data_IF_760039811938
#
_entry.id   IF_760039811938
#
_cell.length_a   1.000
_cell.length_b   1.000
_cell.length_c   1.000
_cell.angle_alpha   90.00
_cell.angle_beta   90.00
_cell.angle_gamma   90.00
#
_symmetry.space_group_name_H-M   'P 1'
#
loop_
_entity.id
_entity.type
_entity.pdbx_description
1 polymer ?
#
# COMPACT_ATOMS: atom_id res chain seq x y z
N UNK A 1 50.12 8.38 -38.87
CA UNK A 1 48.82 9.42 -37.54
C UNK A 1 50.06 10.32 -37.01
N UNK A 2 50.60 11.62 -36.85
CA UNK A 2 51.54 12.20 -35.56
C UNK A 2 50.93 12.36 -34.80
N UNK A 3 52.24 12.28 -33.75
CA UNK A 3 52.10 12.20 -32.09
C UNK A 3 51.15 12.80 -31.84
N UNK A 4 50.70 14.45 -32.41
CA UNK A 4 49.92 15.29 -32.08
C UNK A 4 48.29 14.71 -31.82
N UNK A 5 48.24 13.94 -33.26
CA UNK A 5 46.73 13.12 -32.59
C UNK A 5 46.52 11.78 -31.40
N UNK A 6 47.67 11.66 -31.29
CA UNK A 6 47.58 10.63 -29.93
C UNK A 6 47.20 11.42 -28.72
N UNK A 7 48.09 12.47 -29.01
CA UNK A 7 47.93 13.35 -27.94
C UNK A 7 46.60 13.76 -27.07
N UNK A 8 46.01 14.40 -28.57
CA UNK A 8 44.49 15.17 -28.38
C UNK A 8 43.54 14.26 -27.89
N UNK A 9 43.72 12.65 -28.29
CA UNK A 9 42.57 11.64 -28.41
C UNK A 9 43.09 11.09 -26.74
N UNK A 10 44.34 10.94 -26.62
CA UNK A 10 44.66 11.47 -25.07
C UNK A 10 43.81 12.03 -23.89
N UNK A 11 44.08 13.39 -24.45
CA UNK A 11 43.43 14.35 -23.57
C UNK A 11 42.27 14.23 -23.56
N UNK A 12 41.71 14.39 -24.40
CA UNK A 12 39.70 14.44 -24.35
C UNK A 12 39.52 13.22 -23.90
N UNK A 13 40.37 12.12 -24.37
CA UNK A 13 40.14 10.76 -23.45
C UNK A 13 40.45 11.36 -21.82
N UNK A 14 40.99 11.46 -21.42
CA UNK A 14 41.31 11.86 -19.89
C UNK A 14 40.51 12.88 -18.73
N UNK A 15 39.76 13.97 -20.07
CA UNK A 15 38.88 15.22 -19.61
C UNK A 15 37.50 14.02 -19.87
N UNK A 16 37.17 12.98 -20.51
CA UNK A 16 36.07 12.27 -20.41
C UNK A 16 36.21 11.53 -19.33
N UNK A 17 37.15 10.97 -19.05
CA UNK A 17 37.10 10.21 -17.80
C UNK A 17 37.35 10.60 -16.47
N UNK A 18 38.01 12.11 -16.42
CA UNK A 18 38.38 12.88 -15.01
C UNK A 18 37.80 14.15 -14.72
N UNK A 19 36.85 14.51 -15.75
CA UNK A 19 36.45 15.52 -15.40
C UNK A 19 35.64 15.51 -14.51
N UNK A 20 35.73 17.07 -13.33
CA UNK A 20 34.65 16.53 -12.07
C UNK A 20 33.52 17.15 -12.50
N UNK A 21 32.41 16.12 -11.73
CA UNK A 21 31.02 16.28 -12.21
C UNK A 21 29.97 15.60 -13.42
N UNK A 22 30.93 15.22 -14.60
CA UNK A 22 30.82 14.73 -15.48
C UNK A 22 31.43 13.76 -16.08
N UNK A 23 32.60 13.06 -15.90
CA UNK A 23 33.59 12.35 -16.08
C UNK A 23 33.31 11.01 -15.61
N UNK A 24 33.59 9.72 -16.60
CA UNK A 24 32.89 8.51 -16.16
C UNK A 24 33.56 7.98 -14.76
N UNK A 25 34.55 8.56 -14.39
CA UNK A 25 34.90 8.67 -12.57
C UNK A 25 34.04 8.97 -11.77
N UNK A 26 33.45 10.10 -12.06
CA UNK A 26 32.52 10.62 -11.25
C UNK A 26 30.82 10.03 -11.26
N UNK A 27 30.85 9.86 -12.79
CA UNK A 27 29.24 9.10 -12.72
C UNK A 27 29.92 7.68 -12.20
N UNK A 28 30.49 6.73 -12.56
CA UNK A 28 30.52 5.75 -11.49
C UNK A 28 30.85 5.45 -9.64
N UNK A 29 31.29 6.88 -9.26
CA UNK A 29 31.43 7.03 -8.30
C UNK A 29 30.16 7.12 -7.63
N UNK A 30 29.20 8.10 -8.07
CA UNK A 30 27.94 8.77 -8.17
C UNK A 30 27.02 7.30 -8.17
N UNK A 31 27.24 6.13 -9.33
CA UNK A 31 26.39 5.14 -9.02
C UNK A 31 26.63 4.23 -7.96
N UNK A 32 28.33 4.05 -8.10
CA UNK A 32 28.07 3.02 -6.88
C UNK A 32 27.73 3.38 -5.44
N UNK A 33 27.85 5.01 -5.05
CA UNK A 33 26.91 5.97 -3.84
C UNK A 33 24.97 5.32 -4.04
N UNK A 34 25.00 5.52 -4.79
CA UNK A 34 23.60 5.21 -5.20
C UNK A 34 22.73 3.57 -4.69
N UNK A 35 23.61 2.34 -5.26
CA UNK A 35 23.57 1.29 -5.19
C UNK A 35 23.80 1.09 -3.63
N UNK A 36 25.19 1.63 -2.77
CA UNK A 36 24.85 1.15 -1.64
C UNK A 36 23.58 1.59 -1.05
N UNK A 37 23.30 3.16 -1.19
CA UNK A 37 21.78 3.37 -0.58
C UNK A 37 20.82 2.72 -0.59
N UNK A 38 20.72 1.95 -2.34
CA UNK A 38 19.80 0.72 -2.19
C UNK A 38 19.94 -0.11 -1.49
N UNK A 39 20.79 -0.31 -1.08
CA UNK A 39 21.17 -1.59 -0.64
C UNK A 39 21.04 -1.59 0.71
N UNK A 40 21.44 -0.41 1.48
CA UNK A 40 21.20 0.05 3.19
C UNK A 40 19.39 0.35 3.15
N UNK A 41 18.68 0.60 2.26
CA UNK A 41 17.45 1.21 2.48
C UNK A 41 16.17 -0.30 2.00
N UNK A 42 16.83 -1.07 1.80
CA UNK A 42 16.54 -2.52 1.50
C UNK A 42 16.74 -3.51 2.60
N UNK A 43 17.99 -3.18 3.17
CA UNK A 43 17.82 -4.10 4.63
C UNK A 43 17.23 -3.14 5.64
N UNK A 44 17.03 -2.16 5.58
CA UNK A 44 16.52 -1.60 6.87
C UNK A 44 14.46 -1.55 6.24
N UNK A 45 14.25 -1.84 5.10
CA UNK A 45 12.67 -2.40 4.95
C UNK A 45 12.85 -3.96 5.40
N UNK A 46 13.72 -4.84 5.39
CA UNK A 46 13.28 -6.02 5.87
C UNK A 46 13.91 -6.43 7.00
N UNK A 47 14.25 -5.53 7.91
CA UNK A 47 14.52 -5.56 9.14
C UNK A 47 13.20 -5.11 9.78
N UNK A 48 11.87 -3.52 9.09
CA UNK A 48 11.62 -3.39 10.02
C UNK A 48 9.91 -4.35 10.03
N UNK A 49 10.11 -4.93 8.56
CA UNK A 49 8.83 -6.21 8.51
C UNK A 49 9.20 -7.24 9.46
N UNK A 50 10.25 -7.64 9.30
CA UNK A 50 10.47 -8.45 10.52
C UNK A 50 10.47 -8.60 11.94
N UNK A 51 10.73 -7.17 12.24
CA UNK A 51 10.10 -6.66 13.77
C UNK A 51 8.67 -6.26 13.93
N UNK A 52 7.86 -6.39 12.80
CA UNK A 52 6.62 -5.90 12.79
C UNK A 52 6.12 -7.39 13.02
N UNK A 53 6.47 -8.26 12.64
CA UNK A 53 5.96 -9.90 12.85
C UNK A 53 6.24 -10.44 14.43
N UNK A 54 6.63 -9.39 15.27
CA UNK A 54 7.63 -9.74 16.26
C UNK A 54 8.62 -10.33 16.49
N UNK A 55 9.65 -10.50 15.44
CA UNK A 55 10.79 -11.39 15.05
C UNK A 55 12.11 -10.33 14.80
N UNK A 56 13.35 -10.93 14.63
CA UNK A 56 14.23 -10.23 14.57
C UNK A 56 15.32 -10.90 13.39
N UNK A 57 16.06 -10.38 11.97
CA UNK A 57 16.64 -10.21 11.22
C UNK A 57 17.94 -10.86 12.13
N UNK A 58 18.56 -11.87 10.96
CA UNK A 58 20.00 -12.07 10.90
C UNK A 58 20.61 -12.13 9.65
N UNK A 59 22.16 -12.11 9.78
CA UNK A 59 22.79 -11.74 9.16
C UNK A 59 23.01 -12.38 7.35
N UNK A 60 21.82 -14.07 8.00
CA UNK A 60 21.69 -15.07 6.71
C UNK A 60 20.30 -14.86 6.44
N UNK A 61 19.14 -14.38 7.20
CA UNK A 61 17.96 -14.10 6.65
C UNK A 61 18.21 -12.78 5.56
N UNK A 62 19.01 -11.73 6.05
CA UNK A 62 19.47 -10.36 4.95
C UNK A 62 20.28 -10.41 3.72
N UNK A 63 21.29 -11.49 3.73
CA UNK A 63 21.81 -12.13 2.90
C UNK A 63 20.99 -13.05 1.96
N UNK A 64 20.21 -13.48 2.65
CA UNK A 64 19.04 -14.17 1.55
C UNK A 64 18.49 -13.15 0.98
N UNK A 65 17.47 -12.19 0.99
CA UNK A 65 16.73 -10.98 1.09
C UNK A 65 17.40 -10.25 0.10
N UNK A 66 18.40 -9.76 0.31
CA UNK A 66 19.63 -9.01 -0.36
C UNK A 66 19.89 -9.56 -2.06
N UNK A 67 19.50 -10.79 -1.91
CA UNK A 67 19.91 -11.90 -2.90
C UNK A 67 22.21 -11.49 -2.64
N UNK A 68 22.56 -11.14 -1.72
CA UNK A 68 24.11 -11.14 -1.15
C UNK A 68 24.98 -11.75 -0.84
N UNK A 69 26.14 -11.91 -1.03
CA UNK A 69 27.00 -13.19 0.17
C UNK A 69 27.09 -12.68 0.97
N UNK A 70 27.41 -13.55 2.29
CA UNK A 70 27.34 -13.42 4.12
C UNK A 70 28.43 -12.46 4.06
N UNK A 71 29.48 -12.65 3.70
CA UNK A 71 30.58 -11.37 3.60
C UNK A 71 30.54 -10.29 3.22
N UNK A 72 29.92 -9.51 2.36
CA UNK A 72 29.38 -8.26 1.62
C UNK A 72 28.53 -7.94 2.92
N UNK A 73 27.31 -8.95 3.53
CA UNK A 73 26.12 -8.82 4.28
C UNK A 73 26.65 -8.41 5.56
N UNK A 74 27.77 -9.41 5.96
CA UNK A 74 28.29 -8.58 7.52
C UNK A 74 29.08 -7.08 7.44
N UNK A 75 29.70 -6.65 6.12
CA UNK A 75 30.18 -5.52 6.09
C UNK A 75 29.40 -4.06 5.73
N UNK A 76 27.79 -4.63 5.10
CA UNK A 76 26.84 -3.84 5.07
C UNK A 76 26.79 -3.44 6.48
N UNK A 77 26.44 -4.66 7.49
CA UNK A 77 25.83 -4.27 8.97
C UNK A 77 26.64 -3.53 9.36
N UNK A 78 28.01 -3.80 9.37
CA UNK A 78 28.85 -2.83 10.31
C UNK A 78 28.84 -1.35 9.57
N UNK A 79 28.63 -0.97 8.22
CA UNK A 79 28.20 -0.07 7.73
C UNK A 79 27.61 0.48 8.61
N UNK A 80 26.40 0.44 8.52
CA UNK A 80 24.56 0.74 8.90
C UNK A 80 25.14 0.74 10.57
N UNK A 81 25.56 0.06 11.64
CA UNK A 81 26.23 0.30 12.77
C UNK A 81 26.83 1.62 13.33
N UNK A 82 28.19 1.83 12.30
CA UNK A 82 28.77 2.76 12.41
C UNK A 82 28.14 4.10 11.68
N UNK A 83 26.86 4.06 11.29
CA UNK A 83 25.93 5.15 10.33
C UNK A 83 24.57 5.02 12.20
N UNK A 84 24.59 4.32 12.86
CA UNK A 84 23.64 4.19 13.93
C UNK A 84 22.39 4.42 13.56
N UNK A 85 22.36 3.51 12.63
CA UNK A 85 20.97 2.72 11.63
C UNK A 85 20.12 1.71 12.61
N UNK A 86 21.66 0.76 12.96
CA UNK A 86 21.12 -0.88 13.32
C UNK A 86 22.05 -0.99 14.42
N UNK A 87 21.64 -2.00 15.07
CA UNK A 87 22.09 -2.34 16.75
C UNK A 87 22.53 -3.64 16.30
N UNK A 88 23.68 -4.85 16.67
CA UNK A 88 23.83 -6.27 16.47
C UNK A 88 23.52 -6.56 18.08
N UNK A 89 22.52 -7.27 18.72
CA UNK A 89 22.26 -8.04 19.33
C UNK A 89 22.54 -9.84 19.54
N UNK A 90 23.62 -10.16 19.90
CA UNK A 90 23.79 -11.78 19.67
C UNK A 90 24.39 -11.80 17.57
N UNK A 91 23.54 -13.14 17.45
CA UNK A 91 23.06 -12.91 16.18
C UNK A 91 21.66 -12.21 15.77
N UNK A 92 20.97 -11.48 16.25
CA UNK A 92 19.90 -10.29 15.89
C UNK A 92 20.48 -8.90 15.56
N UNK A 93 19.29 -8.86 14.52
CA UNK A 93 19.89 -7.26 14.08
C UNK A 93 18.86 -6.03 14.76
N UNK A 94 18.63 -5.72 15.19
CA UNK A 94 17.66 -4.36 15.73
C UNK A 94 18.08 -2.85 15.08
N UNK A 95 16.78 -2.70 14.74
CA UNK A 95 16.81 -1.44 14.31
C UNK A 95 17.16 -0.22 15.29
N UNK A 96 17.88 1.14 15.26
CA UNK A 96 17.79 2.08 16.29
C UNK A 96 16.26 2.79 15.94
N UNK A 97 16.00 3.94 16.56
CA UNK A 97 15.25 4.86 16.07
C UNK A 97 15.50 5.61 14.96
N UNK A 98 16.96 5.64 14.98
CA UNK A 98 16.96 6.42 13.60
C UNK A 98 16.85 5.64 11.92
N UNK A 99 17.07 4.08 12.16
CA UNK A 99 17.07 3.01 11.43
C UNK A 99 15.39 2.99 10.90
N UNK A 100 14.60 2.92 12.03
CA UNK A 100 13.41 2.47 12.56
C UNK A 100 12.44 4.05 11.02
N UNK A 101 13.16 5.21 11.55
CA UNK A 101 12.44 6.52 10.62
C UNK A 101 12.59 6.52 9.35
N UNK A 102 13.89 5.74 8.66
CA UNK A 102 14.58 5.43 7.64
C UNK A 102 13.66 4.49 6.74
N UNK A 103 13.31 3.42 7.40
CA UNK A 103 12.65 2.21 7.25
C UNK A 103 11.23 2.98 6.62
N UNK A 104 10.28 3.63 7.50
CA UNK A 104 9.13 3.71 7.47
C UNK A 104 9.46 4.92 6.57
N UNK A 105 10.14 5.64 6.30
CA UNK A 105 10.08 6.65 4.96
C UNK A 105 10.09 5.76 3.57
N UNK A 106 11.58 5.09 3.44
CA UNK A 106 10.97 3.82 2.22
C UNK A 106 9.85 3.30 2.32
N UNK A 107 9.40 2.45 3.28
CA UNK A 107 7.84 1.80 2.84
C UNK A 107 6.99 2.67 2.73
N UNK A 108 6.97 4.11 3.46
CA UNK A 108 5.76 5.32 2.90
C UNK A 108 6.17 5.59 1.86
N UNK A 109 7.64 5.46 1.03
CA UNK A 109 7.73 5.92 -0.49
C UNK A 109 7.11 5.18 -1.11
N UNK A 110 7.35 3.85 -1.33
CA UNK A 110 7.22 2.22 -1.70
C UNK A 110 5.49 2.25 -2.18
N UNK A 111 4.56 2.20 -0.86
CA UNK A 111 3.66 2.17 -1.00
C UNK A 111 2.58 3.11 -1.44
N UNK A 112 3.48 4.84 -1.47
CA UNK A 112 2.92 5.64 -2.37
C UNK A 112 2.95 5.47 -3.58
N UNK A 113 3.98 5.34 -4.09
CA UNK A 113 3.85 5.10 -5.59
C UNK A 113 3.55 3.90 -6.25
N UNK A 114 3.48 2.79 -5.59
CA UNK A 114 2.36 1.94 -6.00
C UNK A 114 0.82 2.21 -5.65
N UNK A 115 1.03 2.84 -4.98
CA UNK A 115 -0.85 4.01 -5.22
C UNK A 115 -1.49 4.79 -6.44
N UNK A 116 -0.28 5.28 -6.65
CA UNK A 116 -0.26 6.50 -7.41
C UNK A 116 -0.35 6.07 -8.96
N UNK A 117 1.02 4.50 -9.00
CA UNK A 117 0.81 3.67 -10.18
C UNK A 117 -0.57 3.18 -11.00
N UNK A 118 -1.19 2.74 -9.51
CA UNK A 118 -2.18 2.00 -9.35
C UNK A 118 -3.22 2.98 -9.75
N UNK A 119 -3.89 4.00 -9.41
CA UNK A 119 -4.51 5.16 -9.58
C UNK A 119 -4.49 5.83 -10.69
N UNK A 120 -3.63 6.80 -11.05
CA UNK A 120 -3.25 7.69 -11.76
C UNK A 120 -2.72 7.23 -13.14
N UNK A 121 -1.65 6.80 -12.99
CA UNK A 121 -1.04 5.88 -13.97
C UNK A 121 -1.88 4.51 -14.75
N UNK A 122 -2.94 4.23 -13.84
CA UNK A 122 -3.44 2.93 -14.14
C UNK A 122 -2.41 1.36 -14.96
N UNK A 123 -1.60 1.29 -14.46
CA UNK A 123 -0.52 0.55 -14.43
C UNK A 123 -1.12 -0.42 -13.95
N UNK A 124 -0.65 -2.36 -14.81
CA UNK A 124 -1.45 -3.59 -14.13
C UNK A 124 -0.77 -3.57 -12.70
N UNK A 125 -1.63 -4.41 -11.65
CA UNK A 125 -0.54 -4.30 -10.66
C UNK A 125 0.31 -5.70 -10.31
N UNK A 126 0.35 -6.65 -11.57
CA UNK A 126 1.84 -7.23 -11.89
C UNK A 126 2.91 -6.51 -12.03
N UNK A 127 2.88 -5.43 -12.61
CA UNK A 127 4.22 -4.53 -12.69
C UNK A 127 4.45 -3.31 -11.55
N UNK A 128 3.04 -2.96 -10.98
CA UNK A 128 3.52 -1.83 -10.30
C UNK A 128 4.37 -2.07 -8.79
N UNK A 129 4.60 -3.79 -8.35
CA UNK A 129 5.74 -3.62 -7.27
C UNK A 129 7.22 -3.30 -7.98
N UNK A 130 7.66 -3.75 -8.81
CA UNK A 130 8.71 -3.50 -9.54
C UNK A 130 9.17 -1.98 -10.01
N UNK A 131 7.83 -1.00 -10.57
CA UNK A 131 8.08 -0.10 -10.69
C UNK A 131 8.58 0.89 -9.17
N UNK A 132 7.26 0.64 -8.89
CA UNK A 132 7.57 1.40 -7.12
C UNK A 132 8.83 1.44 -6.75
N UNK A 133 9.41 -0.02 -6.60
CA UNK A 133 10.76 -0.07 -6.14
C UNK A 133 11.82 0.47 -6.67
N UNK A 134 11.75 1.26 -8.46
CA UNK A 134 12.98 1.68 -8.82
C UNK A 134 12.86 3.04 -8.29
N UNK A 135 11.71 3.77 -8.15
CA UNK A 135 11.75 5.42 -7.41
C UNK A 135 11.63 5.63 -6.56
N UNK A 136 11.63 4.52 -5.66
CA UNK A 136 10.92 4.78 -3.56
C UNK A 136 12.87 4.98 -3.48
N UNK A 137 13.80 4.49 -3.94
CA UNK A 137 15.09 5.25 -3.34
C UNK A 137 15.64 6.69 -3.72
N UNK A 138 14.49 7.28 -4.80
CA UNK A 138 14.73 8.60 -5.36
C UNK A 138 13.97 9.82 -5.14
N UNK A 139 13.33 9.69 -4.19
CA UNK A 139 12.77 10.35 -3.91
C UNK A 139 12.75 11.29 -2.72
N UNK A 140 12.78 12.59 -2.44
CA UNK A 140 13.12 13.43 -1.00
C UNK A 140 12.03 13.44 -0.19
N UNK A 141 11.92 13.58 0.80
CA UNK A 141 10.43 13.51 2.00
C UNK A 141 9.89 14.50 1.22
N UNK A 142 10.60 15.68 1.23
CA UNK A 142 9.48 17.04 0.71
C UNK A 142 8.41 16.85 -0.58
N UNK A 143 9.32 15.60 -1.75
CA UNK A 143 8.47 15.45 -2.79
C UNK A 143 7.05 14.41 -2.44
N UNK A 144 7.51 13.66 -2.05
CA UNK A 144 6.44 12.13 -1.20
C UNK A 144 5.76 13.02 -0.20
N UNK A 145 5.84 13.85 0.57
CA UNK A 145 4.72 15.01 1.02
C UNK A 145 3.90 15.42 -0.17
N UNK A 146 3.75 16.07 -0.89
CA UNK A 146 3.90 16.44 -2.06
C UNK A 146 2.59 15.39 -2.30
N UNK A 147 3.30 14.26 -2.92
CA UNK A 147 2.71 13.50 -3.38
C UNK A 147 1.33 12.50 -2.51
N UNK A 148 1.75 12.04 -1.87
CA UNK A 148 0.79 12.22 -0.58
C UNK A 148 -0.03 12.86 -0.37
N UNK A 149 -0.09 14.43 -0.57
CA UNK A 149 -0.82 15.32 -0.84
C UNK A 149 -1.90 15.93 -1.73
N UNK A 150 -0.88 15.17 -3.13
CA UNK A 150 -1.59 15.38 -3.72
C UNK A 150 -2.95 14.04 -4.32
N UNK A 151 -2.57 12.78 -3.48
CA UNK A 151 -3.50 11.61 -3.57
C UNK A 151 -4.19 11.99 -2.63
N UNK A 152 -4.54 13.45 -1.84
CA UNK A 152 -5.49 13.50 -0.59
C UNK A 152 -5.42 12.29 0.59
N UNK A 153 -3.85 12.32 0.80
CA UNK A 153 -3.76 11.27 1.93
C UNK A 153 -4.22 9.57 1.88
N UNK A 154 -4.11 9.35 1.24
CA UNK A 154 -4.55 7.66 1.17
C UNK A 154 -3.76 7.14 2.27
N UNK A 155 -4.28 6.08 3.26
CA UNK A 155 -3.65 4.76 4.18
C UNK A 155 -3.83 3.80 3.35
N UNK A 156 -4.04 2.91 2.54
CA UNK A 156 -3.46 1.81 1.67
C UNK A 156 -2.87 1.98 1.00
N UNK A 157 -2.34 0.91 0.23
CA UNK A 157 -1.95 1.35 -1.00
C UNK A 157 -2.87 0.19 -1.80
N UNK A 158 -2.43 0.01 -2.73
CA UNK A 158 -3.61 -0.88 -3.71
C UNK A 158 -3.50 -2.56 -3.78
N UNK A 159 -2.58 -2.92 -2.40
CA UNK A 159 -2.37 -4.54 -2.03
C UNK A 159 -3.48 -4.41 -0.72
N UNK A 160 -3.29 -3.82 -0.01
CA UNK A 160 -3.88 -3.34 1.49
C UNK A 160 -2.94 -3.44 2.37
N UNK A 161 -2.00 -2.72 2.08
CA UNK A 161 -1.24 -2.70 3.18
C UNK A 161 -1.08 -1.06 3.57
N UNK A 162 -0.89 -0.92 4.93
CA UNK A 162 -1.29 0.42 5.75
C UNK A 162 0.07 1.41 4.97
N UNK A 163 -0.30 2.60 4.71
CA UNK A 163 0.77 3.38 4.40
C UNK A 163 1.23 3.94 5.43
N UNK A 164 2.33 4.17 6.05
CA UNK A 164 2.96 4.47 7.21
C UNK A 164 2.69 6.43 7.06
N UNK A 165 2.21 6.97 8.19
CA UNK A 165 2.07 8.71 8.40
C UNK A 165 3.45 9.24 8.06
N UNK A 166 3.65 10.74 8.18
CA UNK A 166 4.82 11.45 7.64
C UNK A 166 5.69 11.43 9.16
N UNK A 167 4.70 11.29 10.33
CA UNK A 167 5.14 11.13 11.80
C UNK A 167 5.49 9.61 12.10
N UNK A 168 5.31 8.60 10.74
CA UNK A 168 5.94 6.87 11.15
C UNK A 168 4.97 6.40 11.73
N UNK A 169 3.63 6.72 12.15
CA UNK A 169 2.51 6.06 12.71
C UNK A 169 2.15 4.94 11.34
N UNK A 170 2.03 3.76 11.67
CA UNK A 170 1.11 2.59 10.80
C UNK A 170 0.06 2.67 11.51
N UNK A 171 -1.35 3.00 10.34
CA UNK A 171 -2.66 2.07 10.95
C UNK A 171 -2.59 0.68 11.14
N UNK A 172 -3.07 0.75 12.73
CA UNK A 172 -3.05 -0.76 12.96
C UNK A 172 -4.68 -1.41 12.48
N UNK A 173 -4.89 -2.12 11.44
CA UNK A 173 -5.63 -3.03 10.95
C UNK A 173 -4.85 -4.14 10.68
N UNK A 174 -5.66 -5.52 11.77
CA UNK A 174 -4.75 -6.85 12.03
C UNK A 174 -5.58 -8.02 11.31
N UNK A 175 -5.25 -7.58 9.69
CA UNK A 175 -5.50 -8.89 9.00
C UNK A 175 -4.80 -10.11 9.51
N UNK A 176 -4.97 -10.70 9.40
CA UNK A 176 -4.68 -12.34 9.91
C UNK A 176 -4.77 -12.98 8.63
N UNK A 177 -3.64 -14.11 8.19
CA UNK A 177 -3.73 -14.99 7.07
C UNK A 177 -4.83 -15.95 7.37
N UNK A 178 -4.99 -15.93 6.04
CA UNK A 178 -6.92 -16.90 5.62
C UNK A 178 -6.42 -18.11 6.26
N UNK A 179 -4.95 -18.60 6.04
CA UNK A 179 -4.57 -19.97 7.04
C UNK A 179 -4.94 -20.02 8.52
N UNK A 180 -4.84 -18.64 8.92
CA UNK A 180 -4.53 -18.45 10.71
C UNK A 180 -5.91 -17.94 10.91
N UNK A 181 -6.87 -18.65 9.87
CA UNK A 181 -8.67 -17.78 10.10
C UNK A 181 -9.37 -18.83 10.77
N UNK A 182 -9.99 -18.74 12.05
CA UNK A 182 -10.68 -19.69 12.60
C UNK A 182 -12.11 -19.46 12.99
N UNK A 183 -12.31 -18.12 12.86
CA UNK A 183 -13.45 -17.86 13.39
C UNK A 183 -14.87 -18.34 12.34
N UNK A 184 -16.24 -18.56 12.42
CA UNK A 184 -17.18 -18.67 11.94
C UNK A 184 -17.56 -18.23 11.55
N UNK A 185 -17.96 -17.58 10.32
CA UNK A 185 -19.07 -16.58 9.54
C UNK A 185 -17.75 -16.05 8.36
N UNK A 186 -18.21 -14.82 7.69
CA UNK A 186 -17.70 -14.27 6.54
C UNK A 186 -16.52 -13.08 7.25
N UNK A 187 -15.64 -13.07 6.32
CA UNK A 187 -14.38 -12.72 6.40
C UNK A 187 -14.06 -11.62 5.12
N UNK A 188 -13.68 -10.42 5.26
CA UNK A 188 -13.29 -9.55 3.97
C UNK A 188 -11.72 -9.66 4.09
N UNK A 189 -11.49 -9.56 2.72
CA UNK A 189 -10.05 -9.45 2.77
C UNK A 189 -9.96 -8.45 2.78
N UNK A 190 -8.86 -7.49 3.50
CA UNK A 190 -7.77 -6.71 4.00
C UNK A 190 -6.39 -6.54 2.99
N UNK A 191 -6.17 -7.75 2.90
CA UNK A 191 -4.95 -7.78 2.18
C UNK A 191 -3.95 -8.55 1.51
N UNK A 192 -4.03 -8.21 0.37
CA UNK A 192 -3.05 -9.69 -0.71
C UNK A 192 -1.59 -9.52 -0.88
N UNK A 193 -0.60 -10.40 -0.32
CA UNK A 193 0.50 -10.19 -0.69
C UNK A 193 0.89 -10.11 -2.12
N UNK A 194 1.74 -9.17 -2.67
CA UNK A 194 1.78 -9.20 -3.86
C UNK A 194 3.48 -10.03 -4.40
N UNK A 195 4.11 -10.41 -3.67
CA UNK A 195 5.38 -11.19 -3.53
C UNK A 195 5.09 -12.50 -2.24
N UNK A 196 5.17 -14.10 -3.28
CA UNK A 196 5.99 -13.86 -5.33
C UNK A 196 5.15 -13.75 -5.78
N UNK A 197 5.26 -12.93 -6.86
CA UNK A 197 4.24 -12.83 -8.25
C UNK A 197 3.71 -13.96 -8.63
N UNK A 198 4.02 -15.29 -8.73
CA UNK A 198 3.32 -16.06 -9.32
C UNK A 198 2.01 -16.45 -8.19
N UNK A 199 2.43 -16.48 -6.71
CA UNK A 199 1.02 -16.55 -6.25
C UNK A 199 0.08 -15.55 -5.96
N UNK A 200 0.86 -14.03 -6.25
CA UNK A 200 -0.35 -13.09 -6.54
C UNK A 200 -1.44 -13.12 -7.98
N UNK A 201 -0.63 -13.66 -9.17
CA UNK A 201 -1.20 -13.66 -10.21
C UNK A 201 -2.10 -14.88 -9.55
N UNK A 202 -2.22 -16.14 -9.09
CA UNK A 202 -2.90 -17.26 -9.06
C UNK A 202 -3.88 -16.82 -8.25
N UNK A 203 -4.03 -16.13 -7.15
CA UNK A 203 -5.29 -15.35 -6.36
C UNK A 203 -6.05 -14.79 -7.22
N UNK A 204 -5.60 -13.45 -7.77
CA UNK A 204 -6.42 -13.02 -9.08
C UNK A 204 -6.95 -13.70 -10.15
N UNK A 205 -6.14 -14.95 -10.49
CA UNK A 205 -6.79 -15.76 -11.05
C UNK A 205 -7.98 -16.70 -11.14
N UNK A 206 -7.65 -16.69 -9.69
CA UNK A 206 -8.87 -17.51 -8.73
C UNK A 206 -10.21 -16.51 -9.00
N UNK A 207 -9.80 -15.09 -9.13
CA UNK A 207 -11.21 -14.28 -8.82
C UNK A 207 -11.13 -13.73 -7.52
N UNK A 208 -10.29 -13.77 -6.72
CA UNK A 208 -10.27 -12.81 -5.39
C UNK A 208 -9.85 -11.69 -5.53
N UNK A 209 -10.58 -10.95 -4.81
CA UNK A 209 -10.01 -9.44 -4.74
C UNK A 209 -10.09 -8.74 -3.51
N UNK A 210 -9.02 -7.94 -3.25
CA UNK A 210 -9.25 -6.72 -2.04
C UNK A 210 -10.54 -6.06 -1.83
N UNK A 211 -10.60 -5.69 -0.55
CA UNK A 211 -12.28 -5.68 -0.48
C UNK A 211 -13.26 -6.84 -0.41
N UNK A 212 -13.57 -8.12 -0.84
CA UNK A 212 -14.20 -8.86 -1.09
C UNK A 212 -14.78 -9.32 -0.14
N UNK A 213 -15.81 -9.82 0.42
CA UNK A 213 -16.13 -11.18 1.48
C UNK A 213 -16.23 -12.27 0.87
N UNK A 214 -15.61 -12.94 1.74
CA UNK A 214 -15.90 -14.45 1.58
C UNK A 214 -16.15 -15.44 2.95
N UNK A 215 -16.66 -16.56 2.74
CA UNK A 215 -16.57 -17.61 3.77
C UNK A 215 -15.55 -19.01 3.27
N UNK A 216 -15.14 -19.25 4.69
CA UNK A 216 -14.50 -20.47 4.21
C UNK A 216 -15.70 -21.56 4.40
N UNK A 217 -15.75 -22.69 3.66
CA UNK A 217 -16.48 -23.53 3.50
C UNK A 217 -15.44 -24.88 3.30
N UNK A 218 -14.55 -24.72 3.05
CA UNK A 218 -13.67 -25.75 3.62
C UNK A 218 -12.37 -25.58 3.85
N UNK A 219 -11.42 -26.29 4.86
CA UNK A 219 -10.36 -26.23 5.52
C UNK A 219 -9.56 -27.29 5.81
N UNK A 220 -8.13 -27.98 4.98
CA UNK A 220 -7.75 -29.45 4.72
C UNK A 220 -6.32 -29.11 4.47
N UNK A 221 -5.50 -29.51 4.98
CA UNK A 221 -4.24 -29.73 4.65
C UNK A 221 -3.55 -29.21 3.57
N UNK A 222 -4.44 -29.78 2.53
CA UNK A 222 -4.22 -29.48 0.72
C UNK A 222 -5.05 -28.54 0.21
N UNK A 223 -6.27 -28.37 0.52
CA UNK A 223 -7.37 -27.32 0.37
C UNK A 223 -8.04 -26.40 0.85
N UNK A 224 -8.16 -25.20 0.39
CA UNK A 224 -9.24 -24.34 0.93
C UNK A 224 -10.25 -23.95 -0.57
N UNK A 225 -11.30 -24.27 0.31
CA UNK A 225 -12.22 -23.67 -0.08
C UNK A 225 -12.92 -22.47 -0.05
N UNK A 226 -12.99 -20.93 -0.33
CA UNK A 226 -13.73 -20.12 -0.02
C UNK A 226 -15.26 -20.21 -1.05
N UNK A 227 -16.05 -19.20 -0.75
CA UNK A 227 -17.18 -18.65 -1.56
C UNK A 227 -17.81 -16.91 -1.05
N UNK A 228 -18.12 -16.76 -2.23
CA UNK A 228 -18.58 -15.00 -1.81
C UNK A 228 -20.11 -15.03 -1.88
N UNK A 229 -20.43 -16.86 -2.17
CA UNK A 229 -21.98 -16.41 -2.07
C UNK A 229 -22.49 -16.96 -3.74
N UNK A 230 -21.83 -16.37 -4.65
CA UNK A 230 -21.85 -16.68 -6.15
C UNK A 230 -21.46 -17.85 -6.87
N UNK A 231 -19.75 -17.68 -6.18
CA UNK A 231 -19.00 -18.17 -6.99
C UNK A 231 -18.42 -19.39 -5.83
N UNK A 232 -17.57 -20.26 -6.10
CA UNK A 232 -16.34 -21.00 -5.01
C UNK A 232 -15.00 -20.82 -6.00
N UNK A 233 -14.05 -20.80 -4.72
CA UNK A 233 -12.98 -20.70 -5.13
C UNK A 233 -12.04 -21.41 -4.24
N UNK A 234 -11.01 -21.99 -5.28
CA UNK A 234 -10.65 -23.52 -4.68
C UNK A 234 -9.09 -22.97 -4.48
N UNK A 235 -8.12 -22.94 -3.52
CA UNK A 235 -6.83 -22.35 -3.66
C UNK A 235 -6.28 -23.64 -2.77
N UNK A 236 -4.52 -23.74 -3.10
CA UNK A 236 -3.75 -24.50 -2.25
C UNK A 236 -3.42 -23.49 -0.85
N UNK A 237 -3.05 -24.30 -0.09
CA UNK A 237 -2.33 -23.82 1.42
C UNK A 237 -1.34 -22.43 1.22
N UNK A 238 -0.30 -22.84 0.22
CA UNK A 238 0.68 -22.23 -0.56
C UNK A 238 0.05 -20.83 -0.47
N UNK A 239 -1.03 -20.58 -1.32
CA UNK A 239 -1.83 -19.54 -2.03
C UNK A 239 -3.16 -18.71 -0.82
N UNK A 240 -3.39 -19.49 -0.18
CA UNK A 240 -4.63 -19.61 0.87
C UNK A 240 -3.44 -18.10 1.79
N UNK A 241 -2.10 -18.96 2.43
CA UNK A 241 -1.22 -17.88 3.29
C UNK A 241 -0.97 -16.98 2.91
N UNK A 242 -1.11 -16.10 1.23
CA UNK A 242 -0.85 -14.90 0.94
C UNK A 242 -2.20 -13.59 0.68
N UNK A 243 -3.55 -14.80 1.13
CA UNK A 243 -4.56 -13.67 1.16
C UNK A 243 -4.84 -13.14 3.02
N UNK A 244 -4.44 -11.95 3.30
CA UNK A 244 -4.99 -11.79 4.71
C UNK A 244 -7.27 -10.98 4.81
N UNK A 245 -6.96 -11.35 5.96
CA UNK A 245 -8.62 -11.55 5.80
C UNK A 245 -9.08 -11.11 7.68
N UNK A 246 -9.68 -10.05 7.54
CA UNK A 246 -10.41 -9.90 9.13
C UNK A 246 -11.76 -9.84 9.08
N UNK A 247 -12.54 -10.03 10.49
CA UNK A 247 -13.65 -9.98 10.47
C UNK A 247 -14.68 -8.76 10.17
N UNK A 248 -15.39 -9.22 9.76
CA UNK A 248 -16.37 -8.17 8.84
C UNK A 248 -16.43 -7.17 10.10
N UNK A 249 -16.53 -6.16 10.74
CA UNK A 249 -16.60 -5.05 11.78
C UNK A 249 -17.88 -4.75 12.07
N UNK A 250 -18.05 -4.46 13.16
CA UNK A 250 -19.37 -4.53 14.20
C UNK A 250 -19.71 -3.25 13.00
N UNK A 251 -19.18 -2.27 12.59
CA UNK A 251 -19.62 -1.35 11.40
C UNK A 251 -20.76 -1.96 10.01
N UNK A 252 -20.10 -2.82 9.70
CA UNK A 252 -20.48 -3.61 8.51
C UNK A 252 -21.17 -4.80 8.62
N UNK A 253 -21.26 -5.29 10.34
CA UNK A 253 -22.89 -6.08 10.90
C UNK A 253 -23.54 -5.23 10.93
N UNK A 254 -23.39 -3.84 11.41
CA UNK A 254 -24.86 -2.70 11.11
C UNK A 254 -24.80 -2.31 9.87
N UNK A 255 -24.58 -2.48 8.65
CA UNK A 255 -24.98 -2.69 7.38
C UNK A 255 -26.32 -3.92 7.19
N UNK A 256 -26.42 -4.90 8.43
CA UNK A 256 -27.52 -5.87 7.99
C UNK A 256 -28.83 -4.74 8.86
N UNK A 257 -29.15 -3.50 7.94
CA UNK A 257 -29.89 -2.59 8.19
C UNK A 257 -29.82 -1.20 7.44
N UNK A 258 -28.53 -1.57 6.52
CA UNK A 258 -28.01 0.09 5.90
C UNK A 258 -28.37 -0.38 4.77
N UNK A 259 -28.76 1.25 3.73
CA UNK A 259 -29.31 0.92 2.49
C UNK A 259 -28.06 1.99 1.96
N UNK A 260 -27.61 2.12 0.74
CA UNK A 260 -27.46 3.14 -0.63
C UNK A 260 -28.12 4.41 0.03
N UNK A 261 -27.89 5.57 -0.08
CA UNK A 261 -28.56 6.76 -0.11
C UNK A 261 -29.36 6.67 -1.14
N UNK A 262 -28.90 6.78 -1.98
CA UNK A 262 -30.23 6.46 -3.27
C UNK A 262 -31.68 5.82 -3.26
N UNK A 263 -31.35 4.49 -2.11
CA UNK A 263 -32.18 3.81 -2.04
C UNK A 263 -33.37 4.58 -0.83
N UNK A 264 -33.28 5.53 -0.51
CA UNK A 264 -33.60 5.72 0.48
C UNK A 264 -35.32 6.40 0.02
N UNK A 265 -36.45 5.81 0.52
CA UNK A 265 -37.40 6.98 -0.17
C UNK A 265 -37.57 8.36 0.51
N UNK A 266 -38.66 9.05 0.12
CA UNK A 266 -38.35 10.61 -0.40
C UNK A 266 -39.04 11.30 1.22
N UNK A 267 -38.37 12.18 1.80
CA UNK A 267 -38.45 12.20 2.91
C UNK A 267 -37.89 11.29 4.07
N UNK A 268 -37.66 10.30 3.73
CA UNK A 268 -37.24 9.17 4.31
C UNK A 268 -35.98 9.82 4.94
N UNK A 269 -35.54 10.03 6.44
CA UNK A 269 -34.52 10.37 6.93
C UNK A 269 -33.41 8.97 7.18
N UNK A 270 -32.38 9.40 7.23
CA UNK A 270 -31.26 8.39 7.42
C UNK A 270 -29.90 8.92 8.10
N UNK A 271 -29.22 8.33 8.77
CA UNK A 271 -28.07 8.74 9.62
C UNK A 271 -26.93 7.83 8.52
N UNK A 272 -26.40 8.59 8.46
CA UNK A 272 -25.10 8.65 7.72
C UNK A 272 -24.41 7.26 8.47
N UNK A 273 -23.57 6.40 7.93
CA UNK A 273 -22.89 5.37 8.72
C UNK A 273 -21.46 5.70 8.20
N UNK A 274 -21.12 5.32 7.32
CA UNK A 274 -20.16 5.34 6.56
C UNK A 274 -20.14 5.81 5.11
N UNK A 275 -19.01 6.61 4.55
CA UNK A 275 -18.60 6.12 3.07
C UNK A 275 -17.87 5.17 2.58
N UNK A 276 -18.36 4.48 1.12
CA UNK A 276 -17.80 3.21 0.67
C UNK A 276 -15.99 3.76 0.91
N UNK A 277 -15.26 2.53 0.60
CA UNK A 277 -14.06 2.00 1.22
C UNK A 277 -13.39 2.73 -0.81
N UNK A 278 -14.22 2.48 -1.23
CA UNK A 278 -13.49 2.90 -2.88
C UNK A 278 -13.73 4.25 -2.78
N UNK A 279 -14.55 5.28 -2.23
CA UNK A 279 -14.42 6.83 -2.03
C UNK A 279 -13.05 7.37 -1.58
N UNK A 280 -12.45 7.78 -2.61
CA UNK A 280 -11.05 7.84 -1.91
C UNK A 280 -10.71 9.33 -2.53
N UNK A 281 -9.27 10.20 -2.50
CA UNK A 281 -8.71 11.13 -2.59
C UNK A 281 -10.34 12.82 -2.96
N UNK A 282 -10.19 13.12 -4.38
CA UNK A 282 -10.93 14.25 -4.47
C UNK A 282 -11.90 14.32 -3.76
N UNK A 283 -12.99 13.12 -4.22
CA UNK A 283 -14.09 12.86 -4.14
C UNK A 283 -14.50 12.34 -2.59
N UNK A 284 -13.59 11.94 -1.71
CA UNK A 284 -13.87 11.84 -0.06
C UNK A 284 -13.81 12.98 0.27
N UNK A 285 -12.91 14.21 -0.03
CA UNK A 285 -12.68 15.25 0.48
C UNK A 285 -13.76 15.96 -0.02
N UNK A 286 -14.53 15.78 -1.04
CA UNK A 286 -15.58 16.86 -1.51
C UNK A 286 -17.02 16.51 -0.43
N UNK A 287 -17.27 15.54 -0.38
CA UNK A 287 -18.01 14.62 0.47
C UNK A 287 -17.96 14.84 1.95
N UNK A 288 -16.99 14.87 2.44
CA UNK A 288 -16.35 15.73 3.93
C UNK A 288 -17.20 17.09 3.65
N UNK A 289 -16.47 18.01 2.91
CA UNK A 289 -16.54 19.60 2.53
C UNK A 289 -18.25 19.53 2.90
N UNK A 290 -19.13 18.84 2.37
CA UNK A 290 -20.56 18.67 2.26
C UNK A 290 -20.93 18.38 3.47
N UNK A 291 -20.13 17.87 4.39
CA UNK A 291 -20.91 17.48 5.76
C UNK A 291 -21.14 16.03 5.67
N UNK A 292 -20.98 15.12 4.52
CA UNK A 292 -21.35 14.00 4.47
C UNK A 292 -20.79 13.21 5.45
N UNK A 293 -21.19 13.21 6.63
CA UNK A 293 -19.78 12.30 7.56
C UNK A 293 -20.66 11.20 8.62
N UNK A 294 -20.04 10.32 9.07
CA UNK A 294 -20.97 8.94 10.21
C UNK A 294 -21.29 10.20 11.09
N UNK A 295 -22.58 9.98 11.25
CA UNK A 295 -23.79 10.24 12.25
C UNK A 295 -24.18 11.74 11.78
N UNK A 296 -24.14 12.01 10.40
CA UNK A 296 -25.07 12.96 9.89
C UNK A 296 -26.37 12.40 9.36
N UNK A 297 -27.45 13.34 9.72
CA UNK A 297 -28.92 13.29 9.47
C UNK A 297 -28.66 13.69 7.74
N UNK A 298 -28.70 12.66 6.73
CA UNK A 298 -29.27 13.05 5.65
C UNK A 298 -31.04 12.89 5.17
N UNK A 299 -31.43 13.32 4.04
CA UNK A 299 -32.74 12.90 3.26
C UNK A 299 -32.87 13.31 2.43
N UNK A 300 -33.81 12.76 1.38
CA UNK A 300 -34.11 13.43 -0.32
C UNK A 300 -35.35 14.11 0.09
N UNK A 301 -34.87 15.56 -0.07
CA UNK A 301 -36.13 16.77 -0.09
C UNK A 301 -36.95 16.62 -1.41
N UNK A 302 -36.60 16.75 -2.42
CA UNK A 302 -37.33 16.84 -3.46
C UNK A 302 -37.66 15.40 -4.39
N UNK A 303 -39.17 15.52 -4.89
CA UNK A 303 -39.43 15.08 -6.26
C UNK A 303 -38.84 15.11 -7.16
N UNK A 304 -37.76 15.12 -7.83
CA UNK A 304 -37.27 15.21 -9.17
C UNK A 304 -37.75 14.32 -10.35
N UNK A 305 -38.19 15.50 -11.07
CA UNK A 305 -39.18 14.85 -12.17
C UNK A 305 -38.11 14.20 -13.59
N UNK A 306 -36.90 14.42 -13.30
CA UNK A 306 -35.78 13.77 -14.18
C UNK A 306 -34.90 12.57 -13.46
N UNK A 307 -35.26 12.33 -11.85
CA UNK A 307 -34.72 11.26 -11.32
C UNK A 307 -33.57 11.39 -10.93
N UNK A 308 -32.41 12.11 -11.57
CA UNK A 308 -30.72 11.81 -11.38
C UNK A 308 -30.27 13.28 -12.01
N UNK A 309 -29.53 14.30 -11.39
CA UNK A 309 -29.11 14.01 -10.04
C UNK A 309 -30.55 14.61 -8.95
N UNK A 310 -30.44 13.66 -7.81
CA UNK A 310 -30.97 14.02 -6.87
C UNK A 310 -30.48 14.62 -5.45
N UNK A 311 -31.37 15.67 -5.00
CA UNK A 311 -31.47 16.91 -4.29
C UNK A 311 -31.67 16.15 -2.32
N UNK A 312 -30.66 16.17 -1.79
CA UNK A 312 -30.58 15.87 -0.08
C UNK A 312 -30.19 17.02 0.47
N UNK A 313 -30.65 16.85 1.92
CA UNK A 313 -31.07 18.25 2.50
C UNK A 313 -29.70 17.64 4.00
N UNK A 314 -28.80 17.80 3.98
CA UNK A 314 -27.48 17.12 5.08
C UNK A 314 -27.14 18.66 5.75
N UNK A 315 -27.01 18.28 6.95
CA UNK A 315 -26.60 19.50 7.70
C UNK A 315 -27.24 20.74 7.86
N UNK A 316 -28.36 20.56 7.07
CA UNK A 316 -29.21 22.39 6.91
C UNK A 316 -28.61 23.08 5.74
N UNK A 317 -28.18 21.98 4.57
CA UNK A 317 -27.77 22.21 3.31
C UNK A 317 -28.26 21.45 2.18
N UNK A 318 -28.91 22.41 1.51
CA UNK A 318 -29.04 21.11 0.12
C UNK A 318 -27.84 21.15 -0.91
N UNK A 319 -27.77 19.75 -1.34
CA UNK A 319 -26.83 19.03 -1.62
C UNK A 319 -27.45 18.39 -3.02
N UNK A 320 -26.69 18.13 -3.84
CA UNK A 320 -26.95 17.55 -5.49
C UNK A 320 -26.19 16.16 -5.59
N UNK A 321 -26.90 15.02 -5.33
CA UNK A 321 -25.96 14.00 -5.45
C UNK A 321 -26.13 13.04 -6.78
N UNK A 322 -25.36 13.10 -7.78
CA UNK A 322 -25.75 11.60 -8.95
C UNK A 322 -26.14 10.17 -8.14
N UNK A 323 -26.33 9.80 -8.80
CA UNK A 323 -26.80 7.84 -8.15
C UNK A 323 -26.01 7.61 -8.04
N UNK A 324 -24.44 7.39 -8.82
CA UNK A 324 -23.49 6.76 -8.42
C UNK A 324 -23.01 7.46 -7.38
N UNK A 325 -22.74 8.44 -7.11
CA UNK A 325 -22.25 9.32 -5.77
C UNK A 325 -23.12 8.57 -4.90
N UNK A 326 -24.22 8.83 -4.52
CA UNK A 326 -25.42 8.55 -3.60
C UNK A 326 -25.31 6.86 -3.35
N UNK A 327 -24.45 6.13 -4.41
CA UNK A 327 -24.49 4.46 -4.29
C UNK A 327 -23.55 4.13 -3.26
N UNK A 328 -22.48 4.90 -3.01
CA UNK A 328 -21.12 5.08 -2.10
C UNK A 328 -21.40 5.66 -0.78
N UNK A 329 -22.48 5.99 -0.17
CA UNK A 329 -22.66 6.44 0.93
C UNK A 329 -23.68 5.31 1.60
N UNK A 330 -23.49 5.12 2.47
CA UNK A 330 -23.95 4.34 3.16
C UNK A 330 -25.12 4.57 4.30
N UNK A 331 -26.14 4.89 4.82
CA UNK A 331 -27.28 5.19 5.33
C UNK A 331 -28.02 4.38 6.22
N UNK A 332 -28.30 4.30 7.70
CA UNK A 332 -29.17 3.70 8.48
C UNK A 332 -30.83 4.58 7.88
N UNK A 333 -31.66 3.68 7.36
CA UNK A 333 -32.57 4.10 7.51
C UNK A 333 -33.96 4.63 9.15
N UNK A 334 -34.27 5.59 9.36
CA UNK A 334 -34.65 6.42 10.59
C UNK A 334 -36.25 5.99 10.52
#
# INVERSE_FOLDING_TARGET
>A
MSILVWLIVATIGAVALFFPGYGGLAQFAAWRAMRQRELVEDALKHLLDREQEGRHATPQSLAGTLSANLAQTIKLIAQMESQNLVESRGNEIHLTPEGERWALHIVRAHRLWERYLADEARMPLQKIHSEAHKREHHISQAELDALDAAMGYPTYDPHGDPIPSREGKIPTHRAIPLTAWQAEGPARILHIEDEPAIAYEQVLAAGLRLGQVIRLIEKTPTRYVLSDGENEFRLAPSIAANVHVAPLSETEIARKGAVPLHMLSDGQKGEILLLDESVQGFTRRRFLDLGLTPGALIYPELKNFFGDPRAYRVRGTLIALRKEQAAQIWVKPL
#
